data_IF_367112099260
#
_entry.id   IF_367112099260
#
_cell.length_a   1.000
_cell.length_b   1.000
_cell.length_c   1.000
_cell.angle_alpha   90.00
_cell.angle_beta   90.00
_cell.angle_gamma   90.00
#
_symmetry.space_group_name_H-M   'P 1'
#
loop_
_entity.id
_entity.type
_entity.pdbx_description
1 polymer ?
#
# COMPACT_ATOMS: atom_id res chain seq x y z
N UNK A 1 -0.70 -18.57 17.32
CA UNK A 1 -1.82 -18.90 17.19
C UNK A 1 -3.46 -17.56 17.24
N UNK A 2 -2.58 -17.15 18.73
CA UNK A 2 -3.37 -15.86 18.73
C UNK A 2 -3.71 -14.72 17.49
N UNK A 3 -2.44 -14.29 17.26
CA UNK A 3 -2.83 -13.55 15.79
C UNK A 3 -3.70 -14.01 14.76
N UNK A 4 -3.47 -15.31 14.19
CA UNK A 4 -4.29 -16.07 13.42
C UNK A 4 -6.15 -15.75 13.81
N UNK A 5 -6.28 -16.31 15.36
CA UNK A 5 -7.62 -15.51 15.63
C UNK A 5 -8.20 -14.68 15.74
N UNK A 6 -7.80 -13.63 16.58
CA UNK A 6 -7.86 -12.16 16.12
C UNK A 6 -8.17 -11.85 14.50
N UNK A 7 -6.85 -12.30 13.64
CA UNK A 7 -7.24 -11.41 12.79
C UNK A 7 -8.43 -12.58 11.99
N UNK A 8 -8.37 -13.46 12.34
CA UNK A 8 -10.15 -13.88 11.33
C UNK A 8 -11.04 -13.11 11.91
N UNK A 9 -10.88 -12.85 13.78
CA UNK A 9 -12.77 -12.13 13.95
C UNK A 9 -12.85 -10.98 13.87
N UNK A 10 -11.11 -10.31 13.46
CA UNK A 10 -11.79 -8.85 13.09
C UNK A 10 -11.98 -8.94 11.69
N UNK A 11 -10.96 -9.70 10.84
CA UNK A 11 -11.31 -9.90 9.53
C UNK A 11 -12.85 -10.00 8.69
N UNK A 12 -13.70 -10.81 9.73
CA UNK A 12 -14.94 -11.08 8.82
C UNK A 12 -15.90 -9.65 9.20
N UNK A 13 -15.37 -8.80 10.11
CA UNK A 13 -16.12 -7.65 10.37
C UNK A 13 -15.62 -6.39 9.68
N UNK A 14 -14.89 -6.20 9.23
CA UNK A 14 -14.45 -4.94 8.29
C UNK A 14 -14.23 -5.27 6.98
N UNK A 15 -15.19 -4.54 6.38
CA UNK A 15 -15.33 -4.72 4.76
C UNK A 15 -14.01 -4.16 4.39
N UNK A 16 -13.64 -4.36 3.17
CA UNK A 16 -12.55 -4.41 2.58
C UNK A 16 -12.44 -3.36 1.78
N UNK A 17 -14.25 -2.51 1.86
CA UNK A 17 -13.64 -1.09 1.78
C UNK A 17 -13.22 -0.35 2.88
N UNK A 18 -13.88 -0.42 3.91
CA UNK A 18 -13.29 0.24 5.50
C UNK A 18 -11.97 -0.31 5.22
N UNK A 19 -10.58 -1.32 5.37
CA UNK A 19 -9.73 -1.36 5.55
C UNK A 19 -8.90 -0.50 4.23
N UNK A 20 -9.45 -0.89 3.11
CA UNK A 20 -8.46 0.02 2.13
C UNK A 20 -8.90 2.04 2.22
N UNK A 21 -10.03 2.26 2.80
CA UNK A 21 -10.01 3.63 3.40
C UNK A 21 -9.45 3.72 4.23
N UNK A 22 -9.11 3.35 5.20
CA UNK A 22 -8.33 3.70 6.47
C UNK A 22 -6.56 3.27 6.28
N UNK A 23 -6.46 2.64 5.72
CA UNK A 23 -5.01 2.47 5.36
C UNK A 23 -4.43 3.18 4.22
N UNK A 24 -5.46 3.51 3.24
CA UNK A 24 -5.15 4.74 2.32
C UNK A 24 -5.01 5.95 3.04
N UNK A 25 -5.51 6.55 4.54
CA UNK A 25 -5.16 7.63 4.20
C UNK A 25 -4.70 7.71 5.33
N UNK A 26 -4.25 7.01 6.55
CA UNK A 26 -3.17 6.40 7.00
C UNK A 26 -1.98 6.61 6.32
N UNK A 27 -1.80 6.09 5.15
CA UNK A 27 -0.52 5.91 4.27
C UNK A 27 -0.25 7.22 3.81
N UNK A 28 -1.61 7.99 3.34
CA UNK A 28 -1.49 9.60 3.04
C UNK A 28 -0.27 10.51 4.13
N UNK A 29 -1.21 10.36 5.22
CA UNK A 29 -0.72 10.89 6.11
C UNK A 29 0.53 10.75 6.90
N UNK A 30 0.89 9.55 6.94
CA UNK A 30 2.30 9.20 6.33
C UNK A 30 3.13 9.63 5.51
N UNK A 31 2.71 9.47 4.68
CA UNK A 31 3.68 10.73 3.04
C UNK A 31 3.86 11.65 3.21
N UNK A 32 2.60 12.83 3.87
CA UNK A 32 2.38 14.44 4.11
C UNK A 32 3.69 14.20 5.02
N UNK A 33 3.63 13.58 6.53
CA UNK A 33 4.57 13.86 7.75
C UNK A 33 5.63 13.91 6.73
N UNK A 34 6.24 12.67 5.87
CA UNK A 34 7.66 12.00 5.17
C UNK A 34 8.12 13.28 4.40
N UNK A 35 6.95 14.31 3.54
CA UNK A 35 7.00 15.20 2.57
C UNK A 35 7.16 16.72 3.79
N UNK A 36 6.79 16.96 4.83
CA UNK A 36 6.96 18.13 5.62
C UNK A 36 8.24 17.74 7.20
N UNK A 37 8.40 17.05 6.95
CA UNK A 37 9.29 16.35 8.15
C UNK A 37 10.95 16.43 7.78
N UNK A 38 11.71 17.20 8.50
CA UNK A 38 13.07 17.49 8.75
C UNK A 38 14.14 16.41 7.92
N UNK A 39 14.84 16.60 7.29
CA UNK A 39 15.94 15.43 7.44
C UNK A 39 16.92 15.72 8.10
N UNK A 40 17.04 16.74 8.81
CA UNK A 40 18.18 16.22 10.24
C UNK A 40 18.07 15.71 11.60
N UNK A 41 16.48 15.74 11.33
CA UNK A 41 16.49 14.18 12.88
C UNK A 41 16.49 12.62 12.61
N UNK A 42 17.19 12.16 13.13
CA UNK A 42 17.73 10.88 13.21
C UNK A 42 17.05 9.97 13.75
N UNK A 43 16.50 9.11 13.74
CA UNK A 43 15.68 7.83 14.74
C UNK A 43 16.46 6.62 13.91
N UNK A 44 16.77 5.93 15.10
CA UNK A 44 17.32 4.36 15.17
C UNK A 44 16.35 3.52 14.69
N UNK A 45 16.36 2.84 13.41
CA UNK A 45 15.45 1.91 13.11
C UNK A 45 15.69 0.15 13.01
N UNK A 46 15.24 -0.45 13.11
CA UNK A 46 15.30 -1.90 13.25
C UNK A 46 15.45 -2.21 11.65
N UNK A 47 16.85 -2.44 10.79
CA UNK A 47 16.74 -2.63 9.55
C UNK A 47 17.21 -4.44 9.42
N UNK A 48 17.56 -4.61 8.06
CA UNK A 48 18.29 -5.89 7.58
C UNK A 48 19.35 -5.16 6.86
N UNK A 49 20.41 -5.49 7.66
CA UNK A 49 21.94 -5.12 6.92
C UNK A 49 22.38 -6.46 6.90
N UNK A 50 23.55 -6.76 5.96
CA UNK A 50 24.46 -7.59 5.48
C UNK A 50 25.15 -8.00 6.87
N UNK A 51 25.54 -8.91 7.44
CA UNK A 51 26.81 -9.23 8.07
C UNK A 51 28.08 -9.22 7.20
N UNK A 52 29.02 -9.12 8.22
CA UNK A 52 30.00 -9.18 7.85
C UNK A 52 30.70 -10.98 6.85
N UNK A 53 29.58 -11.09 7.14
CA UNK A 53 29.85 -13.22 6.44
C UNK A 53 28.75 -13.02 5.40
N UNK A 54 28.12 -12.26 4.64
CA UNK A 54 27.45 -11.82 3.29
C UNK A 54 26.06 -12.60 3.91
N UNK A 55 25.80 -13.15 5.16
CA UNK A 55 24.02 -13.20 5.69
C UNK A 55 23.26 -11.89 5.72
N UNK A 56 22.09 -12.09 5.69
CA UNK A 56 21.06 -11.28 6.56
C UNK A 56 20.90 -11.00 8.06
N UNK A 57 21.14 -9.94 8.51
CA UNK A 57 21.17 -9.87 10.09
C UNK A 57 19.92 -8.63 10.58
N UNK A 58 19.16 -8.93 11.37
CA UNK A 58 19.00 -7.31 11.87
C UNK A 58 19.79 -6.88 12.88
N UNK A 59 19.82 -5.78 12.44
CA UNK A 59 21.14 -4.43 12.62
C UNK A 59 19.63 -3.14 13.28
N UNK A 60 20.31 -2.11 13.87
CA UNK A 60 20.08 -0.94 14.01
C UNK A 60 20.38 0.32 13.25
N UNK A 61 19.55 1.18 12.02
CA UNK A 61 20.55 2.28 11.71
C UNK A 61 20.09 3.08 12.21
N UNK A 62 20.60 4.20 12.22
CA UNK A 62 20.22 5.85 12.70
C UNK A 62 19.70 6.38 11.02
N UNK A 63 18.38 6.56 10.88
CA UNK A 63 18.23 7.30 9.41
C UNK A 63 17.14 8.42 10.15
N UNK A 64 17.42 9.11 8.56
CA UNK A 64 16.18 10.64 9.09
C UNK A 64 14.82 10.14 9.16
N UNK A 65 14.00 10.74 10.21
CA UNK A 65 12.61 10.11 10.39
C UNK A 65 11.63 10.48 9.02
N UNK A 66 12.21 11.22 8.27
CA UNK A 66 11.28 10.54 7.23
C UNK A 66 11.34 9.03 6.41
N UNK A 67 11.96 8.75 6.42
CA UNK A 67 12.48 7.18 5.96
C UNK A 67 11.85 6.47 6.67
N UNK A 68 11.80 6.60 8.45
CA UNK A 68 10.74 5.72 9.59
C UNK A 68 8.91 6.04 8.76
N UNK A 69 8.54 7.15 8.53
CA UNK A 69 6.75 7.33 7.75
C UNK A 69 7.39 6.48 6.73
N UNK A 70 8.01 6.85 5.76
CA UNK A 70 8.03 5.99 4.43
C UNK A 70 8.16 4.25 4.83
N UNK A 71 9.02 3.57 5.94
CA UNK A 71 8.51 2.39 6.45
C UNK A 71 7.24 1.85 7.02
N UNK A 72 6.74 2.50 7.51
CA UNK A 72 5.36 2.54 7.92
C UNK A 72 4.60 2.78 7.06
N UNK A 73 4.38 3.38 6.01
CA UNK A 73 3.83 3.37 4.47
C UNK A 73 3.66 1.93 3.88
N UNK A 74 5.08 1.29 3.85
CA UNK A 74 5.08 -0.17 3.47
C UNK A 74 4.09 -1.21 4.30
N UNK A 75 4.39 -0.35 6.02
CA UNK A 75 2.98 -1.48 6.80
C UNK A 75 1.78 -1.10 5.96
N UNK A 76 1.03 -0.43 5.76
CA UNK A 76 -0.14 -0.15 5.36
C UNK A 76 -0.39 -0.95 4.35
N UNK A 77 0.89 -0.50 2.87
CA UNK A 77 0.65 -1.46 1.85
C UNK A 77 0.51 -2.61 1.91
N UNK A 78 0.49 -3.86 2.77
CA UNK A 78 0.85 -5.04 3.36
C UNK A 78 -0.85 -5.35 3.41
N UNK A 79 -2.22 -4.57 3.72
CA UNK A 79 -3.57 -5.11 3.91
C UNK A 79 -4.07 -4.05 2.44
N UNK A 80 -3.39 -3.12 1.62
CA UNK A 80 -4.18 -2.55 0.55
C UNK A 80 -4.46 -3.94 -0.50
N UNK A 81 -3.02 -4.58 -0.62
CA UNK A 81 -3.36 -5.60 -2.03
C UNK A 81 -4.43 -6.55 -1.70
N UNK A 82 -4.62 -7.27 -0.89
CA UNK A 82 -5.68 -8.41 -0.39
C UNK A 82 -7.32 -7.37 -0.09
N UNK A 83 -7.63 -5.93 -0.19
CA UNK A 83 -8.29 -5.61 -0.03
C UNK A 83 -8.84 -5.03 -1.28
N UNK A 84 -8.07 -4.83 -2.19
CA UNK A 84 -7.59 -4.04 -3.73
C UNK A 84 -8.82 -4.91 -4.19
N UNK A 85 -7.85 -6.56 -4.19
CA UNK A 85 -8.15 -7.70 -4.85
C UNK A 85 -9.44 -8.08 -5.16
N UNK A 86 -10.08 -8.11 -3.39
CA UNK A 86 -11.21 -8.29 -2.88
C UNK A 86 -12.36 -7.29 -3.58
N UNK A 87 -11.85 -6.28 -3.20
CA UNK A 87 -13.06 -5.36 -4.25
C UNK A 87 -12.78 -5.16 -5.80
N UNK A 88 -12.04 -5.76 -6.51
CA UNK A 88 -11.85 -5.55 -7.94
C UNK A 88 -13.08 -6.48 -8.88
N UNK A 89 -12.81 -7.55 -7.50
CA UNK A 89 -13.81 -9.58 -8.08
C UNK A 89 -15.17 -9.38 -7.48
N UNK A 90 -15.52 -8.11 -6.55
CA UNK A 90 -16.53 -8.48 -5.92
C UNK A 90 -18.26 -8.35 -6.61
N UNK A 91 -18.87 -8.81 -7.08
CA UNK A 91 -20.03 -8.75 -7.36
C UNK A 91 -20.04 -8.87 -9.07
N UNK A 92 -18.88 -9.82 -9.18
CA UNK A 92 -18.62 -10.34 -10.69
C UNK A 92 -19.09 -11.50 -10.85
N UNK A 93 -19.55 -12.53 -10.01
CA UNK A 93 -20.58 -13.91 -9.95
C UNK A 93 -19.47 -14.76 -11.32
N UNK A 94 -20.05 -15.44 -12.66
CA UNK A 94 -19.56 -15.83 -13.28
C UNK A 94 -17.85 -15.42 -13.77
N UNK A 95 -17.96 -14.25 -14.21
CA UNK A 95 -16.80 -13.18 -14.66
C UNK A 95 -15.48 -13.37 -13.58
N UNK A 96 -15.97 -13.82 -12.24
CA UNK A 96 -14.91 -13.28 -11.24
C UNK A 96 -13.48 -13.98 -11.66
N UNK A 97 -13.56 -15.29 -12.65
CA UNK A 97 -11.95 -16.00 -12.85
C UNK A 97 -11.17 -15.10 -13.77
N UNK A 98 -11.90 -14.64 -14.42
CA UNK A 98 -11.54 -13.57 -16.37
C UNK A 98 -11.19 -12.40 -15.59
N UNK A 99 -12.07 -11.54 -14.65
CA UNK A 99 -11.29 -10.16 -13.77
C UNK A 99 -10.08 -10.59 -12.72
N UNK A 100 -10.02 -11.51 -12.46
CA UNK A 100 -9.04 -11.93 -11.36
C UNK A 100 -7.65 -12.49 -12.40
N UNK A 101 -7.93 -13.15 -13.49
CA UNK A 101 -6.52 -12.90 -14.64
C UNK A 101 -5.99 -11.92 -15.18
N UNK A 102 -7.26 -11.18 -15.31
CA UNK A 102 -6.42 -9.70 -16.03
C UNK A 102 -6.19 -8.81 -14.81
N UNK A 103 -6.55 -8.57 -13.68
CA UNK A 103 -6.23 -7.97 -12.46
C UNK A 103 -4.65 -8.09 -12.22
N UNK A 104 -4.21 -9.50 -11.81
CA UNK A 104 -3.20 -10.31 -12.11
C UNK A 104 -2.33 -9.71 -13.36
N UNK A 105 -2.51 -9.46 -14.54
CA UNK A 105 -1.67 -8.73 -15.50
C UNK A 105 -1.54 -7.50 -15.55
N UNK A 106 -2.46 -6.92 -14.68
CA UNK A 106 -2.20 -5.55 -13.94
C UNK A 106 -1.65 -4.82 -13.07
N UNK A 107 -0.58 -5.96 -12.69
CA UNK A 107 0.48 -6.10 -11.28
C UNK A 107 1.32 -5.26 -12.26
N UNK A 108 1.61 -5.26 -13.15
CA UNK A 108 2.42 -4.70 -14.22
C UNK A 108 2.70 -3.03 -13.68
N UNK A 109 1.65 -2.52 -13.20
CA UNK A 109 1.48 -1.49 -12.58
C UNK A 109 2.60 -1.14 -11.42
N UNK A 110 2.75 -2.16 -10.65
CA UNK A 110 4.10 -2.39 -9.81
C UNK A 110 5.52 -1.47 -10.52
N UNK A 111 5.39 -1.95 -11.35
CA UNK A 111 6.61 -1.60 -11.95
C UNK A 111 7.20 0.04 -12.42
N UNK A 112 5.86 0.23 -13.23
CA UNK A 112 5.15 1.29 -14.01
C UNK A 112 5.33 3.06 -13.31
N UNK A 113 4.66 2.66 -12.08
CA UNK A 113 4.62 3.45 -11.37
C UNK A 113 5.81 4.14 -10.39
N UNK A 114 6.49 2.83 -9.50
CA UNK A 114 7.93 3.12 -9.24
C UNK A 114 9.08 3.86 -10.23
N UNK A 115 8.94 3.18 -11.66
CA UNK A 115 10.01 3.83 -13.02
C UNK A 115 9.65 5.45 -12.99
N UNK A 116 8.35 5.54 -12.95
CA UNK A 116 7.77 7.10 -13.44
C UNK A 116 8.20 8.13 -11.86
N UNK A 117 8.06 7.59 -10.70
CA UNK A 117 8.75 8.02 -9.10
C UNK A 117 10.02 8.66 -9.42
N UNK A 118 10.91 7.30 -9.60
CA UNK A 118 11.95 7.29 -10.06
C UNK A 118 12.59 8.46 -11.05
N UNK A 119 12.30 8.49 -12.38
CA UNK A 119 12.40 9.33 -13.24
C UNK A 119 12.17 11.21 -12.26
N UNK A 120 10.71 11.16 -11.83
CA UNK A 120 10.89 12.38 -10.84
C UNK A 120 11.96 12.47 -10.24
N UNK A 121 12.36 11.90 -9.21
CA UNK A 121 13.43 11.94 -8.16
C UNK A 121 14.65 11.89 -8.83
N UNK A 122 14.83 11.70 -9.83
CA UNK A 122 15.67 12.38 -10.90
C UNK A 122 15.96 13.83 -11.30
N UNK A 123 14.56 14.20 -11.67
CA UNK A 123 14.42 15.97 -11.79
C UNK A 123 14.22 16.83 -11.12
N UNK A 124 13.35 16.05 -9.77
CA UNK A 124 13.02 16.96 -8.86
C UNK A 124 13.22 16.91 -7.69
N UNK A 125 13.95 16.05 -7.40
CA UNK A 125 14.47 15.65 -6.15
C UNK A 125 13.77 14.40 -5.32
N UNK A 126 14.49 13.46 -4.45
CA UNK A 126 14.03 12.54 -4.08
C UNK A 126 12.63 12.67 -3.03
N UNK A 127 12.78 13.68 -1.98
CA UNK A 127 11.60 14.03 -1.13
C UNK A 127 10.42 14.25 -2.34
N UNK A 128 10.59 15.03 -3.00
CA UNK A 128 9.58 16.00 -3.99
C UNK A 128 9.04 14.89 -5.10
N UNK A 129 9.78 13.50 -5.37
CA UNK A 129 8.86 12.51 -6.29
C UNK A 129 7.85 12.10 -4.79
N UNK A 130 8.01 11.59 -4.05
CA UNK A 130 6.76 11.31 -2.98
C UNK A 130 5.80 11.94 -3.20
N UNK A 131 5.33 13.12 -3.93
CA UNK A 131 4.35 13.41 -4.26
C UNK A 131 3.64 12.17 -5.12
N UNK A 132 4.38 11.65 -6.25
CA UNK A 132 3.80 10.67 -6.58
C UNK A 132 2.67 9.74 -6.10
N UNK A 133 3.93 8.88 -5.10
CA UNK A 133 2.78 8.18 -4.37
C UNK A 133 1.70 8.86 -3.39
N UNK A 134 1.65 9.69 -2.92
CA UNK A 134 1.06 10.83 -2.13
C UNK A 134 -0.50 10.92 -3.33
N UNK A 135 -0.25 11.13 -4.55
CA UNK A 135 -1.36 10.81 -5.43
C UNK A 135 -1.99 9.55 -5.21
N UNK A 136 -1.12 8.51 -6.02
CA UNK A 136 -1.49 7.08 -5.86
C UNK A 136 -1.72 6.78 -4.53
N UNK A 137 -1.73 7.41 -3.12
CA UNK A 137 -2.67 6.90 -2.28
C UNK A 137 -4.12 7.52 -2.38
N UNK A 138 -3.69 8.88 -2.98
CA UNK A 138 -5.47 9.89 -2.99
C UNK A 138 -6.24 8.65 -3.52
N UNK A 139 -6.11 8.49 -4.90
CA UNK A 139 -6.18 7.71 -5.79
C UNK A 139 -6.67 5.84 -5.15
N UNK A 140 -6.08 5.49 -4.53
CA UNK A 140 -6.61 4.16 -3.51
C UNK A 140 -7.59 4.82 -2.59
N UNK A 141 -7.43 5.91 -1.85
CA UNK A 141 -8.86 6.15 -1.25
C UNK A 141 -10.14 6.78 -2.06
N UNK A 142 -10.18 7.62 -3.13
CA UNK A 142 -10.70 7.46 -3.67
C UNK A 142 -11.71 6.44 -4.52
N UNK A 143 -10.94 5.84 -4.73
CA UNK A 143 -11.14 3.90 -5.32
C UNK A 143 -11.78 3.06 -3.95
N UNK A 144 -11.24 3.31 -2.68
CA UNK A 144 -12.38 2.91 -1.83
C UNK A 144 -13.50 3.46 -1.59
N UNK A 145 -13.85 4.95 -1.53
CA UNK A 145 -14.45 5.50 -1.02
C UNK A 145 -16.09 5.30 -2.07
N UNK A 146 -15.74 6.05 -3.37
CA UNK A 146 -16.39 5.75 -4.69
C UNK A 146 -16.45 4.82 -5.86
N UNK A 147 -15.38 4.45 -5.93
CA UNK A 147 -14.82 3.96 -7.28
C UNK A 147 -14.77 2.47 -7.64
N UNK A 148 -14.57 1.72 -5.97
CA UNK A 148 -15.32 0.05 -5.94
C UNK A 148 -17.04 0.30 -5.99
N UNK A 149 -17.92 0.97 -6.08
CA UNK A 149 -19.34 0.71 -5.99
C UNK A 149 -19.84 -0.11 -7.09
N UNK A 150 -20.45 -0.91 -6.63
CA UNK A 150 -21.08 -2.04 -7.70
C UNK A 150 -22.20 -1.63 -7.89
N UNK A 151 -22.39 -1.46 -9.27
CA UNK A 151 -23.40 -0.61 -10.10
C UNK A 151 -24.47 -1.89 -10.68
N UNK A 152 -24.05 -2.85 -10.92
CA UNK A 152 -24.58 -4.18 -11.68
C UNK A 152 -24.51 -5.23 -10.70
N UNK A 153 -25.69 -5.41 -9.85
CA UNK A 153 -26.62 -6.09 -8.75
C UNK A 153 -27.07 -7.67 -9.96
N UNK A 154 -27.91 -7.44 -11.03
CA UNK A 154 -27.80 -8.24 -11.59
C UNK A 154 -27.06 -9.99 -11.99
N UNK A 155 -26.20 -9.51 -11.89
CA UNK A 155 -25.12 -10.79 -13.01
C UNK A 155 -24.70 -11.87 -11.66
N UNK A 156 -25.14 -11.32 -10.37
CA UNK A 156 -24.89 -12.57 -9.36
C UNK A 156 -26.06 -13.72 -9.52
N UNK A 157 -27.28 -13.46 -10.08
CA UNK A 157 -28.27 -14.50 -10.77
C UNK A 157 -28.32 -15.57 -11.33
N UNK A 158 -27.01 -15.45 -12.27
CA UNK A 158 -26.36 -16.49 -13.27
C UNK A 158 -24.97 -17.55 -13.59
#
# INVERSE_FOLDING_TARGET
LIGRLIGASVGNKVSSKAMLASTSLVGLGLILLALFSSTSTIVTLPVLQRSAIGGLSFGMADVPINAMYIVLVGLCTSIMWGSIFNLAVEGLGKYTAAASGLFMVLVCGGGILPAFQGFVADKAGFITSYWVVALGLAYMLFYALAGSKIVHKEIQKQ
#
